data_IF_863839520127
#
_entry.id   IF_863839520127
#
_cell.length_a   1.000
_cell.length_b   1.000
_cell.length_c   1.000
_cell.angle_alpha   90.00
_cell.angle_beta   90.00
_cell.angle_gamma   90.00
#
_symmetry.space_group_name_H-M   'P 1'
#
loop_
_entity.id
_entity.type
_entity.pdbx_description
1 polymer ?
#
# COMPACT_ATOMS: atom_id res chain seq x y z
N UNK A 1 -21.29 20.76 11.60
CA UNK A 1 -19.70 20.83 11.99
C UNK A 1 -19.41 20.84 11.00
N UNK A 2 -18.60 21.37 9.69
CA UNK A 2 -17.68 20.82 8.45
C UNK A 2 -16.63 20.55 9.43
N UNK A 3 -16.04 19.15 8.59
CA UNK A 3 -14.80 18.59 9.16
C UNK A 3 -13.89 19.45 8.22
N UNK A 4 -12.89 20.24 8.43
CA UNK A 4 -11.96 20.81 7.32
C UNK A 4 -10.81 19.47 7.44
N UNK A 5 -10.47 19.12 6.39
CA UNK A 5 -9.24 18.29 6.11
C UNK A 5 -8.07 19.61 5.52
N UNK A 6 -7.22 19.07 6.64
CA UNK A 6 -5.34 19.93 6.07
C UNK A 6 -4.13 18.94 5.63
N UNK A 7 -3.80 19.28 4.92
CA UNK A 7 -2.40 18.91 4.20
C UNK A 7 -1.39 19.71 3.67
N UNK A 8 -0.41 19.06 3.77
CA UNK A 8 1.23 19.86 3.39
C UNK A 8 1.71 19.02 2.54
N UNK A 9 2.22 19.96 1.40
CA UNK A 9 3.29 19.44 0.71
C UNK A 9 4.32 19.40 1.14
N UNK A 10 5.37 17.99 1.06
CA UNK A 10 6.68 18.57 1.38
C UNK A 10 7.36 18.33 0.16
N UNK A 11 8.64 19.09 0.32
CA UNK A 11 9.34 18.48 -1.04
C UNK A 11 10.84 17.49 -1.06
N UNK A 12 10.53 17.06 -0.09
CA UNK A 12 11.76 15.88 0.12
C UNK A 12 11.74 14.89 1.20
N UNK A 13 11.55 13.73 0.43
CA UNK A 13 11.58 12.49 0.54
C UNK A 13 13.29 12.38 0.78
N UNK A 14 13.44 12.81 1.98
CA UNK A 14 14.90 12.31 2.38
C UNK A 14 14.90 10.27 1.99
N UNK A 15 16.18 10.07 0.87
CA UNK A 15 16.54 8.75 0.37
C UNK A 15 17.02 8.21 2.14
N UNK A 16 16.27 7.26 2.59
CA UNK A 16 17.11 6.23 3.36
C UNK A 16 17.69 5.44 2.57
N UNK A 17 18.94 5.61 2.47
CA UNK A 17 20.09 4.57 1.22
C UNK A 17 19.69 3.47 1.84
N UNK A 18 19.19 2.65 0.70
CA UNK A 18 19.27 1.01 0.82
C UNK A 18 20.23 0.44 1.89
N UNK A 19 20.30 0.28 2.83
CA UNK A 19 21.28 -1.09 3.49
C UNK A 19 21.53 -2.03 2.55
N UNK A 20 23.08 -1.55 2.13
CA UNK A 20 23.72 -2.32 1.39
C UNK A 20 23.77 -4.08 2.28
N UNK A 21 23.95 -5.06 1.52
CA UNK A 21 24.25 -6.53 2.34
C UNK A 21 25.38 -6.16 3.96
N UNK A 22 26.24 -5.01 3.65
CA UNK A 22 27.59 -4.87 4.35
C UNK A 22 27.28 -4.12 5.21
N UNK A 23 26.27 -3.17 4.80
CA UNK A 23 25.97 -2.21 6.43
C UNK A 23 25.08 -2.87 7.61
N UNK A 24 24.15 -3.94 6.41
CA UNK A 24 23.34 -4.44 7.52
C UNK A 24 23.89 -5.49 8.14
N UNK A 25 24.96 -6.34 7.73
CA UNK A 25 25.76 -7.06 8.47
C UNK A 25 26.64 -5.76 9.44
N UNK A 26 27.02 -5.11 9.57
CA UNK A 26 27.79 -3.84 10.71
C UNK A 26 26.44 -3.83 11.82
N UNK A 27 25.24 -3.34 11.39
CA UNK A 27 24.31 -3.28 12.20
C UNK A 27 23.59 -4.59 13.02
N UNK A 28 24.21 -5.93 13.27
CA UNK A 28 23.86 -6.62 13.42
C UNK A 28 23.07 -7.50 12.84
N UNK A 29 22.51 -7.45 11.46
CA UNK A 29 21.06 -7.63 11.20
C UNK A 29 21.29 -8.77 10.79
N UNK A 30 21.08 -9.87 10.50
CA UNK A 30 21.16 -11.45 10.24
C UNK A 30 19.85 -11.51 8.86
N UNK A 31 20.23 -11.99 8.04
CA UNK A 31 18.83 -12.37 7.06
C UNK A 31 17.72 -13.62 7.73
N UNK A 32 17.38 -13.68 7.67
CA UNK A 32 16.72 -14.85 8.86
C UNK A 32 15.93 -16.09 7.40
N UNK A 33 15.24 -15.26 6.18
CA UNK A 33 14.75 -15.83 5.56
C UNK A 33 14.69 -15.40 4.26
N UNK A 34 14.43 -15.84 3.00
CA UNK A 34 14.16 -15.28 1.68
C UNK A 34 13.05 -16.66 1.18
N UNK A 35 11.87 -15.79 0.54
CA UNK A 35 10.75 -15.86 0.42
C UNK A 35 10.68 -15.50 -1.41
N UNK A 36 10.74 -17.23 -2.29
CA UNK A 36 11.27 -17.15 -3.91
C UNK A 36 10.62 -18.31 -4.47
N UNK A 37 10.26 -17.20 -5.54
CA UNK A 37 9.77 -18.16 -7.10
C UNK A 37 7.72 -18.01 -6.70
N UNK A 38 7.68 -17.38 -5.62
CA UNK A 38 5.63 -17.21 -5.29
C UNK A 38 5.37 -15.82 -6.35
N UNK A 39 6.17 -14.92 -6.58
CA UNK A 39 6.04 -13.63 -7.28
C UNK A 39 6.77 -14.40 -8.41
N UNK A 40 6.14 -13.94 -9.90
CA UNK A 40 7.04 -13.99 -11.17
C UNK A 40 7.37 -12.70 -11.76
N UNK A 41 7.22 -11.54 -11.08
CA UNK A 41 7.55 -10.35 -11.33
C UNK A 41 8.18 -9.12 -10.21
N UNK A 42 8.66 -8.44 -10.62
CA UNK A 42 8.65 -7.38 -9.40
C UNK A 42 8.26 -7.41 -7.88
N UNK A 43 8.37 -7.63 -6.79
CA UNK A 43 7.57 -7.53 -5.22
C UNK A 43 7.86 -6.10 -5.48
N UNK A 44 6.66 -5.51 -5.77
CA UNK A 44 6.93 -3.71 -5.22
C UNK A 44 6.66 -3.29 -4.00
N UNK A 45 5.91 -4.13 -3.09
CA UNK A 45 5.73 -3.67 -1.69
C UNK A 45 5.27 -4.88 -0.77
N UNK A 46 5.36 -4.30 0.23
CA UNK A 46 5.34 -5.20 1.62
C UNK A 46 4.80 -5.24 2.69
N UNK A 47 4.18 -5.28 3.89
CA UNK A 47 2.99 -5.24 4.78
C UNK A 47 3.21 -6.07 5.55
N UNK A 48 3.75 -5.80 6.89
CA UNK A 48 3.28 -6.43 7.99
C UNK A 48 1.93 -6.72 8.96
N UNK A 49 1.15 -7.42 8.90
CA UNK A 49 0.01 -7.67 10.11
C UNK A 49 0.43 -6.94 11.11
N UNK A 50 -0.86 -5.95 12.31
CA UNK A 50 -0.53 -5.53 12.98
C UNK A 50 0.16 -6.59 14.18
N UNK A 51 -0.43 -7.94 14.26
CA UNK A 51 -0.02 -8.82 15.00
C UNK A 51 1.37 -9.62 14.86
N UNK A 52 1.95 -9.00 13.60
CA UNK A 52 3.50 -9.47 13.52
C UNK A 52 3.43 -10.89 12.35
N UNK A 53 1.89 -11.80 12.60
CA UNK A 53 1.95 -13.13 12.02
C UNK A 53 1.87 -13.47 10.64
N UNK A 54 1.73 -12.13 10.20
CA UNK A 54 1.02 -12.33 8.74
C UNK A 54 1.94 -11.08 7.79
N UNK A 55 2.33 -11.62 6.44
CA UNK A 55 3.15 -10.42 5.83
C UNK A 55 2.49 -10.67 4.31
N UNK A 56 1.97 -9.35 3.70
CA UNK A 56 1.53 -9.52 2.63
C UNK A 56 2.03 -8.56 1.77
N UNK A 57 2.29 -9.05 0.26
CA UNK A 57 3.31 -8.35 -0.81
C UNK A 57 2.66 -8.13 -1.69
N UNK A 58 2.47 -7.22 -2.68
CA UNK A 58 2.05 -7.16 -3.57
C UNK A 58 2.98 -6.89 -4.85
N UNK A 59 2.73 -7.43 -5.86
CA UNK A 59 3.73 -7.37 -7.02
C UNK A 59 3.10 -6.77 -8.50
N UNK A 60 4.02 -6.99 -9.64
CA UNK A 60 4.45 -6.27 -10.92
C UNK A 60 2.88 -7.30 -11.71
N UNK A 61 3.15 -8.75 -10.98
CA UNK A 61 2.32 -9.69 -11.83
C UNK A 61 1.08 -10.06 -11.15
N UNK A 62 0.66 -8.84 -10.71
CA UNK A 62 -1.36 -8.63 -10.55
C UNK A 62 -1.38 -9.31 -9.52
N UNK A 63 -0.61 -10.25 -8.85
CA UNK A 63 -0.83 -10.62 -7.59
C UNK A 63 -0.78 -9.99 -6.30
N UNK A 64 -1.31 -10.09 -5.24
CA UNK A 64 -1.56 -10.12 -3.69
C UNK A 64 -0.86 -11.57 -3.12
N UNK A 65 -0.32 -11.46 -2.28
CA UNK A 65 0.21 -13.01 -2.00
C UNK A 65 0.19 -12.81 0.09
N UNK A 66 -0.53 -13.70 0.79
CA UNK A 66 -0.30 -13.76 2.09
C UNK A 66 0.63 -14.49 2.49
N UNK A 67 1.67 -14.19 3.57
CA UNK A 67 2.50 -15.25 3.84
C UNK A 67 1.98 -15.40 5.42
N UNK A 68 2.07 -16.96 6.26
CA UNK A 68 2.24 -16.95 7.90
C UNK A 68 3.41 -17.09 7.86
N UNK A 69 3.89 -16.02 9.22
CA UNK A 69 4.91 -16.16 9.79
C UNK A 69 4.65 -16.85 10.90
N UNK A 70 4.84 -18.10 11.19
CA UNK A 70 4.66 -18.81 12.10
C UNK A 70 6.06 -19.50 12.66
N UNK A 71 6.57 -19.06 14.09
CA UNK A 71 7.57 -20.10 14.95
C UNK A 71 8.69 -18.80 14.80
N UNK A 72 9.14 -18.15 16.02
CA UNK A 72 10.44 -17.32 15.83
C UNK A 72 11.35 -18.12 16.34
N UNK A 73 11.38 -19.24 16.20
CA UNK A 73 12.59 -20.01 16.80
C UNK A 73 13.12 -20.85 15.29
N UNK A 74 12.31 -21.26 14.51
CA UNK A 74 12.76 -21.71 12.98
C UNK A 74 12.49 -20.76 12.24
N UNK A 75 11.78 -19.84 12.31
CA UNK A 75 11.55 -18.39 10.86
C UNK A 75 11.16 -19.09 9.61
N UNK A 76 9.78 -20.21 10.33
CA UNK A 76 9.28 -20.62 9.06
C UNK A 76 8.61 -19.56 8.17
N UNK A 77 8.04 -19.40 7.11
CA UNK A 77 7.38 -18.77 6.41
C UNK A 77 6.88 -19.38 5.48
N UNK A 78 5.43 -19.70 5.43
CA UNK A 78 4.41 -20.16 4.27
C UNK A 78 3.37 -19.07 3.51
N UNK A 79 3.83 -19.66 2.73
CA UNK A 79 2.37 -18.92 1.20
C UNK A 79 1.34 -19.44 1.95
N UNK A 80 0.34 -18.79 2.17
CA UNK A 80 -0.85 -19.34 2.67
C UNK A 80 -2.11 -18.91 1.36
N UNK A 81 -2.41 -17.76 0.77
CA UNK A 81 -3.30 -17.44 -0.41
C UNK A 81 -2.45 -16.40 -1.27
N UNK A 82 -3.02 -16.51 -2.45
CA UNK A 82 -2.55 -15.76 -3.63
C UNK A 82 -3.64 -15.56 -4.40
N UNK A 83 -4.12 -14.05 -4.65
CA UNK A 83 -4.98 -13.93 -5.42
C UNK A 83 -4.29 -12.93 -6.18
N UNK A 84 -5.49 -12.47 -7.72
CA UNK A 84 -5.23 -11.86 -8.17
C UNK A 84 -6.18 -10.94 -7.95
N UNK A 85 -5.26 -8.85 -7.84
CA UNK A 85 -5.76 -7.75 -7.92
C UNK A 85 -6.60 -7.82 -9.03
N UNK A 86 -6.02 -7.45 -10.21
CA UNK A 86 -6.65 -7.48 -11.25
C UNK A 86 -7.23 -8.41 -12.55
N UNK A 87 -8.20 -8.46 -12.66
CA UNK A 87 -8.35 -9.60 -13.95
C UNK A 87 -8.12 -9.25 -15.50
N UNK A 88 -7.85 -7.97 -15.56
CA UNK A 88 -7.41 -7.31 -16.86
C UNK A 88 -5.97 -7.45 -16.93
N UNK A 89 -5.46 -7.73 -18.01
CA UNK A 89 -3.94 -8.23 -19.00
C UNK A 89 -2.85 -8.09 -18.23
N UNK A 90 -2.36 -8.76 -18.08
CA UNK A 90 -0.62 -8.69 -18.26
C UNK A 90 0.11 -7.25 -17.80
N UNK A 91 -0.86 -6.36 -17.35
CA UNK A 91 -0.04 -5.09 -17.35
C UNK A 91 -0.68 -4.77 -15.54
N UNK A 92 -1.41 -5.58 -15.10
CA UNK A 92 -2.26 -4.53 -13.84
C UNK A 92 -1.49 -4.65 -12.50
N UNK A 93 -0.37 -3.75 -12.44
CA UNK A 93 0.76 -4.18 -11.22
C UNK A 93 -0.11 -3.39 -9.90
N UNK A 94 0.56 -3.84 -8.91
CA UNK A 94 -0.06 -3.86 -7.58
C UNK A 94 1.01 -2.74 -7.25
N UNK A 95 0.91 -1.71 -6.49
CA UNK A 95 1.87 -0.63 -6.53
C UNK A 95 1.77 -0.27 -5.02
N UNK A 96 0.59 -0.71 -4.39
CA UNK A 96 0.81 -0.78 -3.08
C UNK A 96 -0.15 -1.41 -2.15
N UNK A 97 0.08 -2.17 -0.94
CA UNK A 97 -0.44 -3.10 -0.19
C UNK A 97 -0.38 -2.74 1.11
N UNK A 98 -1.60 -2.31 2.01
CA UNK A 98 -1.29 -1.71 3.74
C UNK A 98 -2.53 -2.37 4.32
N UNK A 99 -2.02 -2.68 5.45
CA UNK A 99 -3.05 -3.81 6.65
C UNK A 99 -3.76 -1.96 7.30
N UNK A 100 -5.03 -2.10 7.54
CA UNK A 100 -5.62 -1.03 8.42
C UNK A 100 -4.94 -1.45 10.19
N UNK A 101 -4.81 -0.95 11.37
CA UNK A 101 -4.06 -1.05 12.50
C UNK A 101 -4.89 -2.18 12.95
N UNK A 102 -6.13 -2.21 12.71
CA UNK A 102 -7.30 -3.51 13.55
C UNK A 102 -6.56 -5.14 13.51
N UNK A 103 -5.42 -5.06 12.25
CA UNK A 103 -4.94 -5.93 11.11
C UNK A 103 -5.78 -6.81 11.04
N UNK A 104 -7.43 -6.44 10.85
CA UNK A 104 -8.72 -7.17 9.94
C UNK A 104 -9.07 -7.07 8.39
N UNK A 105 -8.75 -5.82 7.97
CA UNK A 105 -9.04 -5.57 6.71
C UNK A 105 -7.60 -5.41 6.23
N UNK A 106 -7.80 -5.37 4.92
CA UNK A 106 -6.39 -4.94 4.23
C UNK A 106 -6.70 -4.39 2.86
N UNK A 107 -5.69 -3.44 2.04
CA UNK A 107 -6.32 -2.99 1.03
C UNK A 107 -4.75 -2.69 0.22
N UNK A 108 -5.28 -2.75 -1.06
CA UNK A 108 -4.26 -3.33 -2.32
C UNK A 108 -5.08 -2.28 -3.30
N UNK A 109 -3.65 -1.85 -4.03
CA UNK A 109 -4.22 -0.69 -5.23
C UNK A 109 -2.89 -0.82 -6.42
N UNK A 110 -3.74 -0.79 -7.14
CA UNK A 110 -3.13 -1.01 -8.61
C UNK A 110 -3.59 -0.23 -9.83
N UNK A 111 -2.75 -0.79 -11.28
CA UNK A 111 -2.95 0.02 -13.02
C UNK A 111 -4.63 -0.34 -12.83
N UNK A 112 -5.37 -1.33 -12.22
CA UNK A 112 -6.77 -1.34 -12.78
C UNK A 112 -7.18 0.13 -12.40
N UNK A 113 -7.08 1.35 -11.52
CA UNK A 113 -7.45 2.21 -11.17
C UNK A 113 -8.31 2.23 -10.07
N UNK A 114 -8.42 1.04 -9.43
CA UNK A 114 -8.95 0.41 -8.11
C UNK A 114 -8.30 0.45 -6.95
N UNK A 115 -9.34 0.41 -5.78
CA UNK A 115 -8.42 -0.11 -4.67
C UNK A 115 -9.46 -1.40 -4.59
N UNK A 116 -8.40 -2.01 -3.96
CA UNK A 116 -9.57 -3.52 -3.31
C UNK A 116 -9.06 -3.31 -1.67
N UNK A 117 -10.71 -4.21 -1.32
CA UNK A 117 -10.53 -4.09 0.15
C UNK A 117 -10.58 -5.76 0.72
N UNK A 118 -9.56 -5.89 1.08
CA UNK A 118 -9.89 -7.26 2.02
C UNK A 118 -9.74 -7.84 3.19
N UNK A 119 -9.99 -9.29 3.72
CA UNK A 119 -10.37 -9.31 4.73
C UNK A 119 -9.89 -10.74 4.83
N UNK A 120 -8.79 -10.98 5.84
CA UNK A 120 -7.75 -12.19 5.62
C UNK A 120 -8.71 -13.11 7.36
N UNK A 121 -8.99 -14.21 7.23
CA UNK A 121 -9.18 -15.02 7.91
C UNK A 121 -8.63 -16.44 8.15
N UNK A 122 -8.16 -16.92 9.22
CA UNK A 122 -7.79 -18.41 9.51
C UNK A 122 -8.05 -19.48 8.62
N UNK A 123 -10.42 -19.34 9.04
CA UNK A 123 -10.81 -20.29 8.65
C UNK A 123 -11.34 -19.53 7.09
N UNK A 124 -11.59 -18.97 6.60
CA UNK A 124 -12.11 -18.34 5.20
C UNK A 124 -11.34 -18.27 5.07
N UNK A 125 -9.96 -18.29 4.86
CA UNK A 125 -9.17 -17.70 4.15
C UNK A 125 -9.09 -15.91 3.74
N UNK A 126 -8.46 -15.46 2.41
CA UNK A 126 -8.48 -14.46 1.79
C UNK A 126 -9.61 -13.80 1.19
N UNK A 127 -10.67 -13.20 1.67
CA UNK A 127 -11.94 -12.73 0.59
C UNK A 127 -11.90 -11.45 0.78
N UNK A 128 -12.15 -10.60 -1.01
CA UNK A 128 -12.31 -9.29 -1.31
C UNK A 128 -13.81 -8.89 -0.38
N UNK A 129 -13.54 -8.15 0.07
CA UNK A 129 -14.75 -7.11 0.56
C UNK A 129 -15.10 -6.44 -0.15
N UNK A 130 -14.33 -5.34 -0.78
CA UNK A 130 -15.17 -4.64 -1.53
C UNK A 130 -13.70 -3.79 -2.84
N UNK A 131 -14.34 -3.41 -4.14
CA UNK A 131 -13.69 -3.06 -4.75
C UNK A 131 -14.25 -1.28 -5.06
N UNK A 132 -13.42 -0.61 -4.31
CA UNK A 132 -13.38 1.01 -5.11
C UNK A 132 -12.85 1.00 -6.02
N UNK A 133 -13.44 1.66 -7.41
CA UNK A 133 -13.34 1.77 -8.65
C UNK A 133 -14.42 3.07 -9.19
N UNK A 134 -14.24 3.94 -10.39
CA UNK A 134 -14.42 4.48 -10.95
C UNK A 134 -14.36 5.92 -10.72
N UNK A 135 -13.65 6.48 -9.33
CA UNK A 135 -13.69 7.63 -8.82
C UNK A 135 -12.15 7.83 -9.42
N UNK A 136 -11.14 7.01 -9.54
CA UNK A 136 -9.78 7.22 -10.45
C UNK A 136 -9.61 6.68 -11.57
N UNK A 137 -9.60 7.84 -12.76
CA UNK A 137 -9.23 7.61 -14.14
C UNK A 137 -7.75 7.60 -14.35
N UNK A 138 -7.33 7.15 -13.46
CA UNK A 138 -5.81 6.33 -13.81
C UNK A 138 -5.40 5.73 -12.82
N UNK A 139 -3.96 5.25 -12.68
CA UNK A 139 -3.36 4.46 -11.82
C UNK A 139 -3.52 4.48 -10.41
N UNK A 140 -4.10 3.37 -9.51
CA UNK A 140 -3.93 4.53 -7.67
C UNK A 140 -2.33 3.43 -7.49
N UNK A 141 -1.60 4.96 -7.04
CA UNK A 141 -0.13 4.32 -6.90
C UNK A 141 -0.15 4.26 -5.26
N UNK A 142 -1.18 4.71 -4.82
CA UNK A 142 -0.62 4.76 -3.45
C UNK A 142 -1.85 4.51 -2.63
N UNK A 143 -2.43 3.81 -0.94
CA UNK A 143 -3.27 3.92 -0.49
C UNK A 143 -2.92 3.60 0.77
N UNK A 144 -3.40 4.56 2.02
CA UNK A 144 -3.60 4.27 3.53
C UNK A 144 -4.20 4.25 4.36
N UNK A 145 -4.51 3.52 5.63
CA UNK A 145 -5.45 3.74 6.65
C UNK A 145 -5.04 4.89 7.53
N UNK A 146 -6.10 5.54 7.87
CA UNK A 146 -5.67 5.92 9.07
C UNK A 146 -5.71 5.36 10.35
N UNK A 147 -5.28 5.93 11.70
CA UNK A 147 -4.41 5.38 12.75
C UNK A 147 -5.96 4.52 13.40
N UNK A 148 -7.22 5.62 13.56
CA UNK A 148 -9.03 4.78 13.59
C UNK A 148 -8.81 3.95 13.06
N UNK A 149 -8.47 3.64 11.43
CA UNK A 149 -9.11 2.23 10.45
C UNK A 149 -10.47 2.89 9.65
N UNK A 150 -11.15 4.33 10.31
CA UNK A 150 -12.17 4.76 9.98
C UNK A 150 -11.96 4.96 8.16
N UNK A 151 -11.06 6.18 8.24
CA UNK A 151 -10.65 6.39 6.64
C UNK A 151 -9.69 5.36 5.71
N UNK A 152 -9.31 5.77 4.63
CA UNK A 152 -8.65 5.18 3.77
C UNK A 152 -8.50 6.29 2.88
N UNK A 153 -7.25 6.89 2.72
CA UNK A 153 -6.79 7.19 1.29
C UNK A 153 -6.07 6.77 0.37
N UNK A 154 -6.26 7.36 -1.01
CA UNK A 154 -5.75 7.04 -1.56
C UNK A 154 -5.20 7.99 -2.74
N UNK A 155 -3.96 7.65 -3.85
CA UNK A 155 -3.17 8.92 -4.45
C UNK A 155 -3.16 7.68 -5.48
N UNK A 156 -3.69 8.73 -6.65
CA UNK A 156 -3.23 8.19 -8.27
C UNK A 156 -2.43 9.05 -8.96
N UNK A 157 -1.96 8.48 -10.29
CA UNK A 157 -1.72 9.45 -11.52
C UNK A 157 -2.74 10.50 -12.32
N UNK A 158 -3.91 10.68 -11.97
CA UNK A 158 -4.68 11.29 -12.64
C UNK A 158 -4.67 12.83 -11.48
N UNK A 159 -3.92 12.57 -11.00
CA UNK A 159 -3.32 13.97 -9.66
C UNK A 159 -4.38 14.13 -9.10
N UNK A 160 -5.29 13.59 -8.50
CA UNK A 160 -6.10 13.60 -7.33
C UNK A 160 -5.58 12.41 -6.05
N UNK A 161 -6.44 12.96 -4.60
CA UNK A 161 -6.43 12.35 -3.39
C UNK A 161 -7.56 12.29 -3.26
N UNK A 162 -7.99 11.06 -2.54
CA UNK A 162 -9.08 10.67 -2.21
C UNK A 162 -9.46 10.23 -1.24
N UNK A 163 -10.56 10.58 -0.66
CA UNK A 163 -10.57 9.73 0.97
C UNK A 163 -11.85 9.68 0.92
N UNK A 164 -11.69 8.07 1.96
CA UNK A 164 -12.73 7.02 1.49
C UNK A 164 -13.35 7.55 3.19
N UNK A 165 -14.46 7.19 3.51
CA UNK A 165 -14.89 6.72 4.86
C UNK A 165 -15.61 5.20 5.30
N UNK A 166 -15.25 5.01 6.44
CA UNK A 166 -15.86 3.82 6.36
C UNK A 166 -17.28 3.84 7.50
N UNK A 167 -18.30 3.46 6.67
CA UNK A 167 -19.73 3.70 6.70
C UNK A 167 -20.74 2.48 6.36
N UNK A 168 -21.65 2.23 7.47
CA UNK A 168 -22.58 0.81 7.27
C UNK A 168 -22.33 -0.22 6.31
N UNK A 169 -20.68 -0.53 7.05
CA UNK A 169 -20.07 -1.48 7.04
C UNK A 169 -19.10 -1.73 5.68
N UNK A 170 -18.74 -0.57 4.67
CA UNK A 170 -18.00 -0.20 3.65
C UNK A 170 -17.54 0.92 3.71
N UNK A 171 -16.43 1.41 2.95
CA UNK A 171 -15.69 2.26 2.37
C UNK A 171 -16.65 3.16 1.24
N UNK A 172 -16.91 4.47 1.71
CA UNK A 172 -17.48 5.20 0.54
C UNK A 172 -16.48 6.31 0.51
N UNK A 173 -16.38 7.07 -0.81
CA UNK A 173 -16.04 8.37 -0.81
C UNK A 173 -16.06 9.79 0.01
N UNK A 174 -15.97 10.23 0.74
CA UNK A 174 -16.06 11.35 1.95
C UNK A 174 -15.48 12.49 1.18
N UNK A 175 -14.46 12.41 0.56
CA UNK A 175 -13.90 13.78 -0.23
C UNK A 175 -13.04 13.25 -1.11
N UNK A 176 -12.77 14.05 -2.42
CA UNK A 176 -11.76 14.27 -3.55
C UNK A 176 -11.07 15.25 -3.70
N UNK A 177 -9.87 15.63 -3.34
CA UNK A 177 -9.03 16.40 -3.33
C UNK A 177 -8.20 16.72 -4.82
N UNK A 178 -8.83 17.32 -5.42
CA UNK A 178 -8.53 17.71 -6.62
C UNK A 178 -7.47 19.41 -7.02
N UNK A 179 -6.52 19.52 -7.80
CA UNK A 179 -5.77 20.72 -8.08
C UNK A 179 -4.60 20.10 -7.45
N UNK A 180 -3.94 19.47 -7.32
CA UNK A 180 -2.38 18.77 -7.65
C UNK A 180 -2.12 19.09 -8.83
N UNK A 181 -0.96 19.93 -9.44
CA UNK A 181 -0.64 20.21 -10.88
C UNK A 181 0.80 18.59 -11.53
N UNK A 182 0.79 17.90 -10.34
CA UNK A 182 1.21 16.38 -10.90
C UNK A 182 0.78 15.29 -10.60
N UNK A 183 1.25 13.70 -10.50
CA UNK A 183 0.88 12.80 -10.07
C UNK A 183 1.01 12.80 -8.84
N UNK A 184 0.29 11.63 -8.56
CA UNK A 184 0.42 11.61 -6.61
C UNK A 184 1.30 10.44 -6.65
N UNK A 185 2.77 10.62 -5.76
CA UNK A 185 3.61 9.30 -5.46
C UNK A 185 3.32 8.73 -4.57
N UNK A 186 2.96 9.05 -3.09
CA UNK A 186 2.39 8.82 -1.85
C UNK A 186 1.61 9.79 -1.06
N UNK A 187 0.40 9.32 -0.23
CA UNK A 187 0.11 9.68 0.64
C UNK A 187 -0.03 8.85 2.00
N UNK A 188 0.11 9.31 2.92
CA UNK A 188 -0.25 8.42 4.19
C UNK A 188 -1.38 9.61 5.98
N UNK A 189 -1.57 9.06 6.22
CA UNK A 189 -1.87 9.92 7.66
C UNK A 189 -1.03 9.83 8.33
N UNK A 190 -1.42 10.74 9.42
CA UNK A 190 -0.41 11.32 10.44
C UNK A 190 -0.56 10.37 11.37
N UNK A 191 0.50 9.51 12.34
CA UNK A 191 -0.13 8.78 13.46
C UNK A 191 -0.30 9.88 14.57
N UNK A 192 0.18 10.90 14.06
CA UNK A 192 -0.77 11.91 16.06
C UNK A 192 -2.04 12.44 15.82
N UNK A 193 -2.92 11.99 14.45
CA UNK A 193 -4.16 12.78 14.83
C UNK A 193 -5.31 12.33 13.61
N UNK A 194 -6.17 11.83 13.65
CA UNK A 194 -7.60 11.60 12.67
C UNK A 194 -7.42 12.39 11.07
N UNK A 195 -6.94 13.80 10.99
CA UNK A 195 -7.27 14.50 9.85
C UNK A 195 -6.08 14.88 9.02
N UNK A 196 -4.88 14.19 9.72
CA UNK A 196 -3.65 14.98 9.11
C UNK A 196 -3.26 14.40 8.23
N UNK A 197 -3.01 14.83 6.86
CA UNK A 197 -2.50 13.95 5.57
C UNK A 197 -0.96 14.38 4.92
N UNK A 198 -0.18 13.57 4.64
CA UNK A 198 0.70 14.04 4.09
C UNK A 198 0.94 13.63 2.40
N UNK A 199 1.03 13.97 2.02
CA UNK A 199 0.96 13.63 -0.15
C UNK A 199 2.21 14.38 -0.42
N UNK A 200 2.67 13.55 -1.27
CA UNK A 200 3.90 13.60 -2.39
C UNK A 200 3.45 13.70 -4.03
N UNK A 201 4.04 14.41 -4.48
CA UNK A 201 3.83 14.62 -6.06
C UNK A 201 5.32 14.17 -6.60
N UNK A 202 4.68 13.90 -7.76
CA UNK A 202 6.23 13.35 -8.84
C UNK A 202 6.54 14.80 -9.27
N UNK A 203 7.51 15.03 -9.08
CA UNK A 203 8.55 16.39 -9.82
C UNK A 203 8.42 15.72 -11.26
N UNK A 204 8.38 16.99 -12.07
CA UNK A 204 8.89 16.11 -13.71
C UNK A 204 10.12 16.24 -13.85
N UNK A 205 11.24 15.95 -12.56
CA UNK A 205 12.23 15.62 -12.75
C UNK A 205 12.42 13.90 -12.51
N UNK A 206 11.53 13.67 -11.87
CA UNK A 206 11.67 12.09 -12.02
C UNK A 206 11.13 11.22 -13.06
N UNK A 207 11.06 11.49 -14.29
CA UNK A 207 10.83 10.63 -15.08
C UNK A 207 12.02 10.84 -16.16
N UNK A 208 12.70 10.25 -16.41
CA UNK A 208 13.72 9.86 -17.84
C UNK A 208 15.01 10.94 -17.06
N UNK A 209 15.70 10.60 -16.52
CA UNK A 209 17.13 9.77 -17.14
C UNK A 209 18.20 9.45 -15.99
N UNK A 210 18.94 8.48 -16.54
CA UNK A 210 19.77 8.12 -15.42
C UNK A 210 21.19 9.15 -15.82
N UNK A 211 21.03 9.83 -14.32
CA UNK A 211 22.35 10.59 -14.22
C UNK A 211 22.68 10.47 -12.51
N UNK A 212 23.65 10.20 -12.35
CA UNK A 212 23.68 10.36 -11.13
C UNK A 212 24.53 11.38 -10.29
N UNK A 213 24.60 11.07 -9.03
CA UNK A 213 25.06 11.60 -8.40
C UNK A 213 25.58 10.10 -7.48
#
# INVERSE_FOLDING_TARGET
>A
MDREWRWTNHLSATRLDSLDSKSATDAGLRRLNTLSGDHTRTVRCASFSPCGKYLFSGSFDATVIIYEYSNLVQMKTEKIASVKHSSVSIASRVWCVNWNFSGKVLASCGDDKSIKIWEYSHDAGLRRLNTLSGDHTRTVRCASFSPCGKYLVSGSFDATVIIYEYSNGDFEEAHKLEGHENEIKSCQFSTSGEFSLHVAEINGLDMASGRKW
#
